data_IF_596225414328
#
_entry.id   IF_596225414328
#
_cell.length_a   1.000
_cell.length_b   1.000
_cell.length_c   1.000
_cell.angle_alpha   90.00
_cell.angle_beta   90.00
_cell.angle_gamma   90.00
#
_symmetry.space_group_name_H-M   'P 1'
#
loop_
_entity.id
_entity.type
_entity.pdbx_description
1 polymer ?
#
# COMPACT_ATOMS: atom_id res chain seq x y z
N UNK A 1 13.55 -4.80 16.91
CA UNK A 1 14.19 -5.14 15.52
C UNK A 1 13.45 -3.36 15.63
N UNK A 2 14.45 -2.72 15.43
CA UNK A 2 14.47 -0.98 15.36
C UNK A 2 13.76 -0.77 13.87
N UNK A 3 12.47 -0.32 13.77
CA UNK A 3 11.65 0.50 12.59
C UNK A 3 12.88 1.18 11.61
N UNK A 4 12.44 0.99 10.18
CA UNK A 4 13.31 1.43 9.23
C UNK A 4 13.14 3.11 9.65
N UNK A 5 13.86 3.84 8.73
CA UNK A 5 13.94 5.14 9.06
C UNK A 5 12.52 6.03 8.34
N UNK A 6 12.00 5.31 7.20
CA UNK A 6 11.22 5.89 6.43
C UNK A 6 9.55 5.36 7.09
N UNK A 7 9.55 4.71 8.17
CA UNK A 7 8.10 4.71 8.74
C UNK A 7 7.75 5.46 10.09
N UNK A 8 7.08 6.37 9.84
CA UNK A 8 6.90 7.44 10.11
C UNK A 8 5.76 7.27 11.48
N UNK A 9 5.26 6.53 11.62
CA UNK A 9 4.11 6.37 12.78
C UNK A 9 3.82 4.82 12.34
N UNK A 10 3.39 3.97 13.23
CA UNK A 10 3.01 2.89 13.31
C UNK A 10 1.33 2.77 12.89
N UNK A 11 1.08 1.61 12.14
CA UNK A 11 -0.35 1.21 11.56
C UNK A 11 -0.78 0.34 12.60
N UNK A 12 -1.81 0.61 13.37
CA UNK A 12 -2.54 -0.32 14.48
C UNK A 12 -2.52 -1.26 14.00
N UNK A 13 -2.72 -2.54 14.43
CA UNK A 13 -2.48 -4.05 14.12
C UNK A 13 -4.04 -4.33 13.87
N UNK A 14 -4.92 -4.32 13.97
CA UNK A 14 -6.65 -4.30 13.72
C UNK A 14 -6.70 -4.05 12.33
N UNK A 15 -5.60 -2.72 11.51
CA UNK A 15 -5.74 -2.59 10.65
C UNK A 15 -4.82 -2.89 9.64
N UNK A 16 -4.16 -3.57 9.78
CA UNK A 16 -3.18 -4.28 8.65
C UNK A 16 -4.07 -5.34 8.20
N UNK A 17 -4.92 -5.93 8.31
CA UNK A 17 -5.60 -7.27 7.96
C UNK A 17 -6.75 -6.25 6.59
N UNK A 18 -7.52 -5.39 7.15
CA UNK A 18 -8.97 -5.02 6.67
C UNK A 18 -7.79 -3.95 5.54
N UNK A 19 -6.76 -3.61 5.38
CA UNK A 19 -6.20 -2.59 4.27
C UNK A 19 -5.52 -3.88 3.34
N UNK A 20 -4.89 -5.07 3.62
CA UNK A 20 -4.73 -6.16 2.88
C UNK A 20 -5.77 -6.80 2.41
N UNK A 21 -6.81 -6.59 2.92
CA UNK A 21 -7.99 -7.01 2.11
C UNK A 21 -8.82 -6.37 1.19
N UNK A 22 -8.46 -5.03 1.45
CA UNK A 22 -9.52 -4.39 0.43
C UNK A 22 -8.15 -4.23 -1.14
N UNK A 23 -7.05 -4.18 -0.93
CA UNK A 23 -6.05 -3.98 -1.92
C UNK A 23 -6.16 -5.76 -2.82
N UNK A 24 -6.70 -6.79 -1.92
CA UNK A 24 -6.95 -7.84 -2.75
C UNK A 24 -8.16 -8.04 -3.52
N UNK A 25 -9.15 -7.46 -3.08
CA UNK A 25 -10.72 -7.08 -3.68
C UNK A 25 -10.08 -6.16 -4.83
N UNK A 26 -9.38 -4.98 -4.34
CA UNK A 26 -9.25 -4.12 -5.81
C UNK A 26 -8.41 -4.61 -6.79
N UNK A 27 -6.95 -5.93 -6.39
CA UNK A 27 -6.68 -6.52 -7.47
C UNK A 27 -7.98 -7.41 -8.41
N UNK A 28 -9.07 -7.58 -8.12
CA UNK A 28 -9.89 -8.72 -8.73
C UNK A 28 -10.71 -7.76 -9.56
N UNK A 29 -11.28 -6.65 -9.03
CA UNK A 29 -12.49 -5.77 -9.11
C UNK A 29 -11.89 -4.74 -9.77
N UNK A 30 -11.13 -4.52 -9.88
CA UNK A 30 -10.25 -2.92 -10.40
C UNK A 30 -8.88 -3.06 -11.16
N UNK A 31 -8.12 -1.37 -10.79
CA UNK A 31 -6.63 -1.54 -11.06
C UNK A 31 -5.59 -1.60 -10.31
N UNK A 32 -4.79 -2.22 -9.98
CA UNK A 32 -3.90 -2.34 -8.87
C UNK A 32 -2.26 -2.69 -9.90
N UNK A 33 -1.64 -1.15 -9.33
CA UNK A 33 -0.44 -1.35 -9.67
C UNK A 33 0.51 -1.88 -8.91
N UNK A 34 1.58 -2.71 -9.39
CA UNK A 34 2.56 -3.40 -8.69
C UNK A 34 3.98 -3.60 -8.99
N UNK A 35 4.89 -3.00 -7.59
CA UNK A 35 6.13 -2.92 -7.89
C UNK A 35 6.64 -0.95 -7.26
N UNK A 36 7.37 -0.75 -6.60
CA UNK A 36 8.25 0.29 -6.52
C UNK A 36 8.38 1.35 -7.32
N UNK A 37 8.42 1.01 -8.72
CA UNK A 37 8.51 1.95 -9.85
C UNK A 37 7.44 2.62 -10.58
N UNK A 38 6.24 1.35 -10.57
CA UNK A 38 5.24 1.79 -10.64
C UNK A 38 4.11 2.38 -10.19
N UNK A 39 4.27 2.38 -8.23
CA UNK A 39 4.05 2.95 -7.62
C UNK A 39 4.01 4.23 -7.57
N UNK A 40 5.21 5.02 -7.76
CA UNK A 40 5.76 5.98 -7.67
C UNK A 40 5.24 6.78 -8.62
N UNK A 41 5.18 6.15 -10.14
CA UNK A 41 4.70 6.86 -11.32
C UNK A 41 3.39 6.73 -11.19
N UNK A 42 2.44 5.92 -10.48
CA UNK A 42 1.13 6.20 -10.44
C UNK A 42 0.35 7.67 -9.53
N UNK A 43 1.64 7.86 -8.43
CA UNK A 43 2.07 8.78 -7.23
C UNK A 43 2.14 9.99 -8.79
N UNK A 44 2.80 10.19 -8.79
CA UNK A 44 3.31 11.30 -9.59
C UNK A 44 2.26 11.60 -10.62
N UNK A 45 1.38 10.54 -11.49
CA UNK A 45 0.32 11.05 -12.75
C UNK A 45 -1.08 11.10 -12.04
N UNK A 46 -1.03 11.17 -10.69
CA UNK A 46 -2.62 11.06 -9.77
C UNK A 46 -3.14 10.32 -10.46
N UNK A 47 -2.73 8.99 -10.44
CA UNK A 47 -3.87 7.36 -11.67
C UNK A 47 -3.84 6.43 -10.65
#
# INVERSE_FOLDING_TARGET
>A
MAKAYYVKFETPEELVSPILEALRVSATSGKVVRGTNEATKAIERGI
#
